data_IF_556041358830
#
_entry.id   IF_556041358830
#
_cell.length_a   1.000
_cell.length_b   1.000
_cell.length_c   1.000
_cell.angle_alpha   90.00
_cell.angle_beta   90.00
_cell.angle_gamma   90.00
#
_symmetry.space_group_name_H-M   'P 1'
#
loop_
_entity.id
_entity.type
_entity.pdbx_description
1 polymer ?
#
# COMPACT_ATOMS: atom_id res chain seq x y z
N UNK A 1 11.12 -27.46 -10.14
CA UNK A 1 10.22 -26.77 -8.62
C UNK A 1 9.54 -25.59 -8.55
N UNK A 2 11.19 -24.49 -8.21
CA UNK A 2 10.67 -22.80 -7.59
C UNK A 2 10.01 -22.16 -8.46
N UNK A 3 9.86 -22.37 -10.25
CA UNK A 3 9.61 -21.39 -11.19
C UNK A 3 7.95 -21.98 -11.28
N UNK A 4 7.80 -23.43 -11.12
CA UNK A 4 6.50 -23.63 -11.23
C UNK A 4 5.30 -23.46 -10.08
N UNK A 5 6.41 -23.61 -8.61
CA UNK A 5 5.48 -22.98 -7.77
C UNK A 5 5.16 -21.88 -7.85
N UNK A 6 6.03 -20.72 -8.43
CA UNK A 6 5.45 -19.58 -8.10
C UNK A 6 4.18 -19.52 -9.34
N UNK A 7 4.48 -19.82 -10.49
CA UNK A 7 3.55 -19.95 -11.57
C UNK A 7 1.73 -20.20 -10.74
N UNK A 8 1.93 -21.19 -10.11
CA UNK A 8 0.82 -21.65 -9.31
C UNK A 8 0.48 -20.77 -8.58
N UNK A 9 1.65 -20.42 -7.37
CA UNK A 9 0.98 -18.95 -6.66
C UNK A 9 0.29 -17.76 -7.34
N UNK A 10 0.94 -17.03 -8.60
CA UNK A 10 0.36 -16.41 -9.25
C UNK A 10 -1.01 -16.54 -9.91
N UNK A 11 -1.64 -18.00 -10.07
CA UNK A 11 -3.13 -18.49 -11.46
C UNK A 11 -3.68 -18.18 -9.77
N UNK A 12 -3.80 -18.65 -8.73
CA UNK A 12 -4.13 -18.71 -7.45
C UNK A 12 -4.29 -16.96 -7.25
N UNK A 13 -3.97 -16.17 -7.23
CA UNK A 13 -3.83 -14.80 -6.94
C UNK A 13 -4.75 -13.97 -8.03
N UNK A 14 -4.97 -14.68 -8.80
CA UNK A 14 -6.14 -14.06 -10.23
C UNK A 14 -7.82 -14.51 -9.25
N UNK A 15 -7.28 -15.54 -8.59
CA UNK A 15 -9.27 -15.57 -7.99
C UNK A 15 -9.68 -14.78 -7.34
N UNK A 16 -10.96 -15.09 -7.05
CA UNK A 16 -11.86 -13.60 -6.68
C UNK A 16 -11.86 -14.14 -4.78
N UNK A 17 -11.63 -15.28 -4.27
CA UNK A 17 -11.55 -15.82 -3.48
C UNK A 17 -10.21 -15.36 -2.90
N UNK A 18 -9.62 -15.29 -3.32
CA UNK A 18 -7.96 -15.21 -2.81
C UNK A 18 -8.17 -13.29 -3.46
N UNK A 19 -8.62 -12.57 -3.74
CA UNK A 19 -8.75 -11.35 -3.74
C UNK A 19 -9.48 -10.24 -2.73
N UNK A 20 -10.47 -11.39 -2.55
CA UNK A 20 -11.16 -10.70 -1.18
C UNK A 20 -10.64 -11.02 0.21
N UNK A 21 -9.91 -11.90 0.48
CA UNK A 21 -8.99 -12.61 1.83
C UNK A 21 -7.76 -11.34 1.59
N UNK A 22 -7.74 -10.84 0.27
CA UNK A 22 -6.29 -10.52 0.36
C UNK A 22 -6.41 -8.55 0.66
N UNK A 23 -7.63 -8.23 0.22
CA UNK A 23 -8.12 -6.64 -0.20
C UNK A 23 -7.64 -6.36 1.61
N UNK A 24 -7.90 -6.81 2.31
CA UNK A 24 -8.00 -5.86 3.82
C UNK A 24 -6.32 -5.76 4.09
N UNK A 25 -5.50 -6.99 3.87
CA UNK A 25 -4.18 -6.81 3.39
C UNK A 25 -3.44 -5.71 2.80
N UNK A 26 -4.36 -5.48 1.69
CA UNK A 26 -4.02 -4.49 0.43
C UNK A 26 -4.43 -3.65 1.20
N UNK A 27 -5.16 -3.13 1.81
CA UNK A 27 -5.45 -1.79 2.90
C UNK A 27 -4.63 -1.88 3.84
N UNK A 28 -4.37 -2.23 4.04
CA UNK A 28 -3.15 -1.83 5.35
C UNK A 28 -1.45 -1.75 4.88
N UNK A 29 -1.50 -2.46 3.74
CA UNK A 29 -0.81 -2.52 2.79
C UNK A 29 -0.09 -0.73 2.12
N UNK A 30 -1.65 -0.75 1.34
CA UNK A 30 -1.79 0.69 0.94
C UNK A 30 -1.32 1.91 1.63
N UNK A 31 -1.82 1.92 3.37
CA UNK A 31 -1.65 2.64 4.38
C UNK A 31 -0.33 3.06 4.65
N UNK A 32 0.00 2.07 4.63
CA UNK A 32 1.67 2.31 5.00
C UNK A 32 2.62 2.71 3.86
N UNK A 33 2.18 2.33 2.81
CA UNK A 33 2.28 3.37 1.69
C UNK A 33 2.58 4.60 1.28
N UNK A 34 1.74 5.05 2.19
CA UNK A 34 1.15 6.42 2.16
C UNK A 34 1.97 7.12 3.06
N UNK A 35 1.74 6.36 4.10
CA UNK A 35 2.49 7.53 4.80
C UNK A 35 4.41 7.18 4.47
N UNK A 36 4.44 5.93 3.88
CA UNK A 36 6.26 6.24 3.67
C UNK A 36 6.75 7.69 2.52
N UNK A 37 5.65 7.41 1.68
CA UNK A 37 5.46 8.61 0.60
C UNK A 37 5.03 9.66 1.37
N UNK A 38 4.35 10.19 1.90
CA UNK A 38 3.97 11.33 2.93
C UNK A 38 4.03 12.24 3.80
N UNK A 39 5.45 11.09 4.23
CA UNK A 39 5.80 11.41 5.66
C UNK A 39 7.10 10.84 6.20
N UNK A 40 8.15 10.64 5.61
CA UNK A 40 8.85 9.42 5.82
C UNK A 40 8.85 8.25 7.05
N UNK A 41 7.40 7.95 6.93
CA UNK A 41 7.41 7.01 8.60
C UNK A 41 8.45 6.34 8.96
N UNK A 42 9.07 5.95 8.04
CA UNK A 42 10.68 4.64 8.54
C UNK A 42 11.67 5.61 9.15
N UNK A 43 12.05 7.03 8.92
CA UNK A 43 12.64 7.80 10.08
C UNK A 43 11.81 8.75 10.72
N UNK A 44 12.36 8.43 12.08
CA UNK A 44 12.07 9.67 13.19
C UNK A 44 13.23 10.54 13.48
N UNK A 45 12.51 11.89 13.11
CA UNK A 45 13.71 12.71 13.57
C UNK A 45 13.76 13.42 14.84
N UNK A 46 12.77 12.61 15.90
CA UNK A 46 13.46 12.81 17.16
C UNK A 46 13.86 11.68 17.62
N UNK A 47 14.53 11.65 18.79
CA UNK A 47 15.45 10.53 20.09
C UNK A 47 14.72 10.30 20.50
N UNK A 48 14.74 8.84 20.95
CA UNK A 48 13.42 8.17 22.54
C UNK A 48 12.85 7.60 21.76
N UNK A 49 12.05 6.52 22.26
CA UNK A 49 10.48 5.48 21.89
C UNK A 49 9.55 6.44 22.25
N UNK A 50 9.57 7.60 23.41
CA UNK A 50 8.08 8.31 23.10
C UNK A 50 7.98 9.36 22.50
N UNK A 51 8.73 9.78 22.00
CA UNK A 51 8.70 11.01 20.82
C UNK A 51 8.25 10.67 19.87
N UNK A 52 9.00 9.76 19.32
CA UNK A 52 8.91 8.68 18.09
C UNK A 52 7.39 7.89 18.26
N UNK A 53 6.81 7.41 19.34
CA UNK A 53 5.34 6.96 19.44
C UNK A 53 4.78 8.19 19.10
N UNK A 54 4.89 9.33 19.61
CA UNK A 54 4.23 11.14 19.07
C UNK A 54 3.76 11.13 17.88
N UNK A 55 5.33 10.92 17.26
CA UNK A 55 5.50 11.18 15.61
C UNK A 55 4.46 10.29 14.83
N UNK A 56 4.53 9.15 14.97
CA UNK A 56 3.56 7.96 14.72
C UNK A 56 2.42 7.86 14.96
N UNK A 57 1.63 8.82 16.01
CA UNK A 57 0.49 9.32 16.06
C UNK A 57 0.04 9.98 15.23
N UNK A 58 0.82 11.35 15.43
CA UNK A 58 0.24 12.21 14.36
C UNK A 58 0.61 12.26 12.77
N UNK A 59 1.53 11.48 12.69
CA UNK A 59 1.81 10.58 10.90
C UNK A 59 0.08 10.36 10.97
N UNK A 60 -0.60 8.87 11.71
CA UNK A 60 -1.70 8.38 11.07
C UNK A 60 -2.99 9.21 11.48
N UNK A 61 -3.10 10.63 12.19
CA UNK A 61 -3.66 11.31 12.38
C UNK A 61 -4.11 12.32 10.82
N UNK A 62 -2.21 12.69 10.71
CA UNK A 62 -2.72 13.10 9.31
C UNK A 62 -3.13 12.49 8.27
N UNK A 63 -2.96 11.20 8.68
CA UNK A 63 -3.52 10.61 7.18
C UNK A 63 -4.64 9.79 6.97
N UNK A 64 -5.48 10.34 8.67
CA UNK A 64 -6.72 9.90 8.04
C UNK A 64 -7.45 11.32 7.76
N UNK A 65 -7.22 12.48 7.83
CA UNK A 65 -7.46 13.51 7.57
C UNK A 65 -7.26 13.70 6.38
N UNK A 66 -5.86 13.46 5.75
CA UNK A 66 -6.42 13.58 4.52
C UNK A 66 -7.63 12.15 3.26
N UNK A 67 -7.58 11.37 4.09
CA UNK A 67 -8.61 10.47 3.67
C UNK A 67 -9.92 10.64 3.87
N UNK A 68 -10.02 11.56 4.78
CA UNK A 68 -11.30 11.97 4.93
C UNK A 68 -11.71 12.90 4.01
N UNK A 69 -10.85 14.06 3.72
CA UNK A 69 -10.74 15.17 2.55
C UNK A 69 -10.95 14.76 1.17
N UNK A 70 -10.16 13.29 0.97
CA UNK A 70 -10.24 13.13 -0.78
C UNK A 70 -11.70 12.36 -0.66
N UNK A 71 -12.17 11.33 0.82
CA UNK A 71 -13.57 10.93 0.37
C UNK A 71 -14.67 12.14 0.29
N UNK A 72 -14.47 13.31 1.04
CA UNK A 72 -15.71 14.21 1.25
C UNK A 72 -15.64 15.02 -0.14
N UNK A 73 -14.42 15.49 -1.10
CA UNK A 73 -14.63 15.52 -2.32
C UNK A 73 -14.90 14.85 -3.25
N UNK A 74 -15.15 13.49 -3.23
CA UNK A 74 -15.07 12.37 -4.06
C UNK A 74 -13.79 11.74 -4.52
N UNK A 75 -12.53 12.53 -4.09
CA UNK A 75 -11.60 12.11 -5.02
C UNK A 75 -11.00 10.56 -4.68
N UNK A 76 -11.33 9.82 -5.73
CA UNK A 76 -10.75 8.19 -5.99
C UNK A 76 -9.56 7.98 -5.41
N UNK A 77 -9.65 6.47 -4.92
CA UNK A 77 -8.60 6.00 -4.63
C UNK A 77 -7.41 6.07 -5.61
N UNK A 78 -5.83 6.31 -4.95
CA UNK A 78 -5.36 6.10 -6.36
C UNK A 78 -5.01 4.79 -6.54
N UNK A 79 -4.97 4.62 -8.05
CA UNK A 79 -4.41 3.13 -9.15
C UNK A 79 -3.57 2.64 -8.17
N UNK A 80 -3.15 1.38 -8.32
CA UNK A 80 -1.96 0.72 -8.05
C UNK A 80 -1.02 1.21 -8.97
N UNK A 81 0.14 1.20 -8.64
CA UNK A 81 1.26 2.12 -9.07
C UNK A 81 1.68 0.71 -10.30
N UNK A 82 1.91 1.00 -11.10
CA UNK A 82 2.73 0.01 -12.13
C UNK A 82 4.27 0.40 -12.19
N UNK A 83 4.98 -0.65 -11.69
CA UNK A 83 6.51 -0.90 -11.86
C UNK A 83 6.82 -0.45 -13.56
N UNK A 84 7.97 0.10 -13.41
CA UNK A 84 8.87 0.26 -14.60
C UNK A 84 8.69 -0.92 -15.73
N UNK A 85 9.56 -1.85 -14.68
CA UNK A 85 9.65 -3.68 -15.31
C UNK A 85 8.31 -4.14 -16.04
N UNK A 86 6.65 -3.79 -15.18
CA UNK A 86 5.49 -4.17 -15.46
C UNK A 86 5.13 -3.50 -16.67
N UNK A 87 5.71 -1.76 -16.81
CA UNK A 87 5.09 -1.43 -17.91
C UNK A 87 6.00 -2.16 -19.21
N UNK A 88 7.09 -2.77 -19.27
CA UNK A 88 8.12 -3.19 -20.59
C UNK A 88 7.62 -5.05 -20.80
N UNK A 89 6.06 -5.29 -20.21
CA UNK A 89 5.62 -6.68 -20.28
C UNK A 89 4.56 -6.62 -21.55
N UNK A 90 5.02 -7.43 -22.71
CA UNK A 90 4.69 -7.26 -24.26
C UNK A 90 3.00 -7.27 -23.71
N UNK A 91 2.48 -6.63 -24.89
CA UNK A 91 0.83 -6.09 -24.81
C UNK A 91 0.24 -7.76 -25.37
N UNK A 92 0.34 -8.97 -25.08
CA UNK A 92 0.06 -10.15 -25.69
C UNK A 92 -1.25 -9.97 -26.87
N UNK A 93 -0.22 -10.17 -27.74
CA UNK A 93 -1.84 -10.57 -29.40
C UNK A 93 -2.60 -11.28 -28.91
#
# INVERSE_FOLDING_TARGET
MQHIALQTRRQTQQTHEWKATYNQRAGIESTHSQGIRRSNLRQSRYIGLKKTHLMQVFIACALNLVRLDAWLNGIPLAKTRSSRFKQLQPQGD
#
